data_IF_693552047103
#
_entry.id   IF_693552047103
#
_cell.length_a   1.000
_cell.length_b   1.000
_cell.length_c   1.000
_cell.angle_alpha   90.00
_cell.angle_beta   90.00
_cell.angle_gamma   90.00
#
_symmetry.space_group_name_H-M   'P 1'
#
loop_
_entity.id
_entity.type
_entity.pdbx_description
1 polymer ?
#
# COMPACT_ATOMS: atom_id res chain seq x y z
N UNK A 1 48.56 -26.79 49.44
CA UNK A 1 47.73 -26.43 50.78
C UNK A 1 46.30 -25.47 50.06
N UNK A 2 45.32 -26.23 50.56
CA UNK A 2 44.06 -25.97 50.52
C UNK A 2 43.77 -24.53 51.01
N UNK A 3 43.38 -23.79 49.81
CA UNK A 3 41.84 -22.37 50.00
C UNK A 3 40.74 -22.63 49.10
N UNK A 4 39.74 -23.08 50.75
CA UNK A 4 38.59 -23.11 50.78
C UNK A 4 37.42 -22.67 49.98
N UNK A 5 36.63 -23.17 48.42
CA UNK A 5 35.31 -22.21 47.68
C UNK A 5 34.86 -21.61 49.17
N UNK A 6 34.42 -20.46 48.42
CA UNK A 6 32.90 -19.98 49.52
C UNK A 6 32.14 -19.68 47.90
N UNK A 7 31.59 -20.37 47.84
CA UNK A 7 30.09 -20.56 47.59
C UNK A 7 29.73 -19.25 48.53
N UNK A 8 28.92 -18.57 47.29
CA UNK A 8 27.61 -17.09 47.83
C UNK A 8 26.67 -17.57 47.53
N UNK A 9 25.71 -17.98 48.80
CA UNK A 9 24.36 -18.23 48.14
C UNK A 9 23.48 -17.65 47.47
N UNK A 10 23.04 -18.23 46.42
CA UNK A 10 22.14 -17.58 44.98
C UNK A 10 20.83 -17.12 46.19
N UNK A 11 20.57 -15.57 46.25
CA UNK A 11 19.14 -15.08 47.04
C UNK A 11 18.27 -15.86 46.25
N UNK A 12 17.44 -16.70 46.15
CA UNK A 12 16.33 -17.20 45.62
C UNK A 12 15.11 -16.09 45.93
N UNK A 13 15.06 -15.03 45.19
CA UNK A 13 13.61 -13.97 44.67
C UNK A 13 12.79 -15.06 44.47
N UNK A 14 11.74 -15.50 45.69
CA UNK A 14 10.41 -15.76 45.37
C UNK A 14 9.49 -14.89 44.78
N UNK A 15 9.33 -15.19 43.74
CA UNK A 15 8.07 -14.30 43.12
C UNK A 15 7.08 -14.81 43.18
N UNK A 16 6.13 -13.95 44.23
CA UNK A 16 4.99 -14.95 44.65
C UNK A 16 3.91 -14.43 44.01
N UNK A 17 4.30 -15.74 43.01
CA UNK A 17 3.19 -15.84 41.92
C UNK A 17 1.77 -15.98 42.43
N UNK A 18 1.18 -15.26 42.66
CA UNK A 18 -0.29 -15.99 42.64
C UNK A 18 -1.63 -14.82 43.18
N UNK A 19 -1.63 -13.55 43.32
CA UNK A 19 -2.21 -12.60 43.90
C UNK A 19 -3.25 -11.76 42.74
N UNK A 20 -2.21 -11.36 41.64
CA UNK A 20 -2.03 -9.81 41.36
C UNK A 20 -3.45 -9.60 40.07
N UNK A 21 -3.84 -11.49 39.65
CA UNK A 21 -4.93 -11.36 38.24
C UNK A 21 -6.16 -11.15 38.88
N UNK A 22 -6.49 -11.97 40.14
CA UNK A 22 -7.90 -11.47 40.72
C UNK A 22 -8.27 -10.19 41.42
N UNK A 23 -7.36 -9.58 41.77
CA UNK A 23 -7.52 -7.69 42.02
C UNK A 23 -7.72 -6.93 41.20
N UNK A 24 -7.24 -7.00 40.09
CA UNK A 24 -7.15 -6.37 38.59
C UNK A 24 -8.94 -6.90 37.66
N UNK A 25 -9.06 -7.89 38.30
CA UNK A 25 -10.63 -7.84 37.72
C UNK A 25 -11.60 -8.10 38.58
N UNK A 26 -11.58 -7.79 40.00
CA UNK A 26 -12.53 -7.02 40.89
C UNK A 26 -12.47 -5.23 40.44
N UNK A 27 -11.27 -4.62 40.62
CA UNK A 27 -11.38 -3.33 40.59
C UNK A 27 -11.67 -2.93 39.14
N UNK A 28 -11.43 -3.80 37.87
CA UNK A 28 -12.44 -3.26 36.27
C UNK A 28 -13.71 -3.58 36.82
N UNK A 29 -14.26 -4.91 37.31
CA UNK A 29 -15.90 -5.14 37.74
C UNK A 29 -16.35 -3.93 38.40
N UNK A 30 -16.15 -3.38 39.64
CA UNK A 30 -16.34 -1.66 40.01
C UNK A 30 -16.25 -0.94 39.05
N UNK A 31 -15.78 -0.62 38.09
CA UNK A 31 -15.75 0.50 37.18
C UNK A 31 -16.76 0.53 36.44
N UNK A 32 -17.03 -0.43 35.92
CA UNK A 32 -17.71 -0.98 34.77
C UNK A 32 -19.11 -0.72 35.48
N UNK A 33 -19.54 -0.94 37.27
CA UNK A 33 -20.73 -0.56 37.22
C UNK A 33 -20.96 1.59 37.25
N UNK A 34 -20.01 2.13 37.31
CA UNK A 34 -20.25 3.44 37.21
C UNK A 34 -20.19 4.05 35.94
N UNK A 35 -20.06 3.12 35.03
CA UNK A 35 -20.06 4.39 33.61
C UNK A 35 -20.89 4.92 33.04
N UNK A 36 -21.17 5.98 33.00
CA UNK A 36 -22.23 7.06 32.26
C UNK A 36 -23.08 5.62 31.29
N UNK A 37 -24.63 6.26 31.33
CA UNK A 37 -25.57 5.77 30.32
C UNK A 37 -24.59 5.79 28.65
N UNK A 38 -24.56 4.95 28.03
CA UNK A 38 -24.05 4.97 26.61
C UNK A 38 -25.06 5.71 25.52
N UNK A 39 -26.39 6.20 25.65
CA UNK A 39 -26.86 6.79 24.91
C UNK A 39 -27.19 8.43 24.88
N UNK A 40 -27.12 8.83 25.94
CA UNK A 40 -26.46 10.65 26.04
C UNK A 40 -25.44 11.11 25.27
N UNK A 41 -24.01 9.64 25.38
CA UNK A 41 -22.89 9.92 24.95
C UNK A 41 -22.92 9.62 23.17
N UNK A 42 -23.88 9.00 23.10
CA UNK A 42 -24.02 8.76 21.29
C UNK A 42 -24.57 9.70 20.93
N UNK A 43 -25.39 10.50 21.13
CA UNK A 43 -26.19 11.49 21.11
C UNK A 43 -24.96 12.95 20.74
N UNK A 44 -24.40 13.10 21.97
CA UNK A 44 -23.25 13.93 21.95
C UNK A 44 -22.39 13.90 20.86
N UNK A 45 -21.76 12.71 21.26
CA UNK A 45 -20.11 12.43 20.14
C UNK A 45 -21.22 12.40 18.77
N UNK A 46 -22.25 11.98 18.61
CA UNK A 46 -22.69 11.27 17.20
C UNK A 46 -22.06 10.16 16.51
N UNK A 47 -22.28 9.00 17.61
CA UNK A 47 -21.36 7.93 17.51
C UNK A 47 -22.10 6.74 17.55
N UNK A 48 -22.05 5.66 16.84
CA UNK A 48 -23.09 4.23 17.31
C UNK A 48 -23.25 4.34 18.99
N UNK A 49 -24.31 3.88 19.34
CA UNK A 49 -24.06 3.26 20.96
C UNK A 49 -23.27 2.28 21.42
N UNK A 50 -23.31 1.16 20.02
CA UNK A 50 -21.61 0.06 20.64
C UNK A 50 -20.35 0.77 20.28
N UNK A 51 -20.46 1.76 19.41
CA UNK A 51 -18.80 2.11 19.69
C UNK A 51 -18.57 2.76 21.21
N UNK A 52 -19.66 3.72 21.27
CA UNK A 52 -19.60 4.18 23.16
C UNK A 52 -19.54 3.39 24.20
N UNK A 53 -19.97 2.13 24.10
CA UNK A 53 -20.09 1.24 24.99
C UNK A 53 -18.47 0.18 25.08
N UNK A 54 -18.19 -0.12 23.58
CA UNK A 54 -16.39 -0.30 23.80
C UNK A 54 -15.64 0.63 23.75
N UNK A 55 -15.43 2.06 23.90
CA UNK A 55 -15.09 2.88 24.37
C UNK A 55 -14.55 3.46 25.66
N UNK A 56 -15.89 3.06 26.31
CA UNK A 56 -16.39 3.13 28.03
C UNK A 56 -15.54 2.03 28.49
N UNK A 57 -15.55 0.64 28.14
CA UNK A 57 -14.47 -0.55 28.21
C UNK A 57 -13.35 -0.57 28.12
N UNK A 58 -12.99 0.33 27.12
CA UNK A 58 -11.41 0.17 26.78
C UNK A 58 -10.89 1.86 26.06
N UNK A 59 -10.21 2.19 26.44
CA UNK A 59 -9.10 3.64 26.13
C UNK A 59 -8.75 3.15 24.97
N UNK A 60 -8.26 1.91 24.34
CA UNK A 60 -7.51 1.88 23.17
C UNK A 60 -8.89 1.51 22.08
N UNK A 61 -8.59 2.43 21.05
CA UNK A 61 -9.73 2.17 20.04
C UNK A 61 -9.52 0.37 19.24
N UNK A 62 -10.74 -0.09 18.84
CA UNK A 62 -10.93 -1.39 18.77
C UNK A 62 -10.14 -1.67 17.39
N UNK A 63 -9.26 -2.76 17.21
CA UNK A 63 -8.74 -3.04 16.10
C UNK A 63 -9.39 -2.97 14.75
N UNK A 64 -8.68 -2.10 14.26
CA UNK A 64 -9.41 -2.08 12.79
C UNK A 64 -9.88 -3.39 12.24
N UNK A 65 -11.40 -3.19 11.68
CA UNK A 65 -11.47 -4.82 11.38
C UNK A 65 -10.87 -5.34 10.03
N UNK A 66 -11.28 -6.02 9.95
CA UNK A 66 -10.75 -7.47 8.95
C UNK A 66 -11.28 -6.97 7.64
N UNK A 67 -10.28 -6.04 7.10
CA UNK A 67 -10.33 -6.11 5.49
C UNK A 67 -11.47 -7.11 5.02
N UNK A 68 -12.16 -7.26 4.23
CA UNK A 68 -12.64 -8.79 3.75
C UNK A 68 -12.46 -9.01 2.23
N UNK A 69 -11.65 -10.01 1.85
CA UNK A 69 -10.86 -10.67 1.32
C UNK A 69 -11.46 -9.77 -0.16
N UNK A 70 -10.14 -9.46 -0.94
CA UNK A 70 -10.90 -8.77 -2.16
C UNK A 70 -11.02 -9.52 -3.18
N UNK A 71 -12.16 -9.17 -3.93
CA UNK A 71 -13.20 -9.68 -4.41
C UNK A 71 -12.47 -9.80 -5.89
N UNK A 72 -13.11 -11.31 -6.28
CA UNK A 72 -11.89 -11.49 -8.07
C UNK A 72 -12.77 -10.45 -8.88
N UNK A 73 -11.57 -9.84 -9.57
CA UNK A 73 -12.04 -9.21 -10.64
C UNK A 73 -12.75 -10.33 -11.89
N UNK A 74 -13.37 -9.91 -13.13
CA UNK A 74 -13.29 -10.62 -13.98
C UNK A 74 -12.07 -10.43 -15.32
N UNK A 75 -11.29 -9.23 -14.82
CA UNK A 75 -10.08 -9.37 -15.57
C UNK A 75 -9.06 -9.45 -15.23
N UNK A 76 -9.33 -10.93 -13.91
CA UNK A 76 -8.17 -11.43 -12.94
C UNK A 76 -7.41 -12.20 -13.92
N UNK A 77 -8.34 -13.36 -14.81
CA UNK A 77 -7.60 -14.69 -15.20
C UNK A 77 -6.95 -13.79 -16.47
N UNK A 78 -7.50 -12.14 -17.23
CA UNK A 78 -6.31 -11.75 -18.02
C UNK A 78 -5.25 -11.04 -17.54
N UNK A 79 -4.76 -10.78 -16.25
CA UNK A 79 -3.92 -9.87 -15.98
C UNK A 79 -2.48 -10.40 -16.13
N UNK A 80 -2.44 -11.83 -16.20
CA UNK A 80 -0.82 -12.56 -16.33
C UNK A 80 -0.41 -12.26 -18.20
N UNK A 81 -1.40 -11.94 -18.71
CA UNK A 81 -1.24 -11.94 -20.33
C UNK A 81 -0.95 -10.11 -20.41
N UNK A 82 -2.15 -9.16 -19.89
CA UNK A 82 -1.71 -7.75 -20.17
C UNK A 82 0.15 -7.70 -19.16
N UNK A 83 0.37 -8.29 -18.42
CA UNK A 83 1.55 -8.00 -17.22
C UNK A 83 2.85 -8.60 -18.57
N UNK A 84 2.66 -9.77 -19.04
CA UNK A 84 3.29 -10.41 -20.14
C UNK A 84 3.86 -8.82 -21.71
N UNK A 85 2.86 -8.97 -21.98
CA UNK A 85 2.71 -7.20 -22.73
C UNK A 85 3.16 -6.23 -22.38
N UNK A 86 3.28 -5.88 -21.34
CA UNK A 86 3.74 -4.93 -20.45
C UNK A 86 5.22 -4.72 -20.65
N UNK A 87 5.59 -6.26 -19.85
CA UNK A 87 7.10 -6.24 -20.08
C UNK A 87 8.08 -6.25 -21.37
N UNK A 88 6.79 -6.85 -22.10
CA UNK A 88 7.75 -7.08 -23.56
C UNK A 88 7.95 -5.38 -24.10
N UNK A 89 7.05 -4.59 -23.77
CA UNK A 89 6.93 -3.19 -24.21
C UNK A 89 8.06 -2.86 -23.52
N UNK A 90 8.79 -2.86 -22.25
CA UNK A 90 9.60 -1.85 -21.91
C UNK A 90 11.24 -2.18 -22.97
N UNK A 91 11.31 -3.31 -23.84
CA UNK A 91 12.44 -2.88 -24.14
C UNK A 91 11.63 -2.83 -25.86
N UNK A 92 10.85 -2.77 -25.82
CA UNK A 92 10.32 -2.05 -27.46
C UNK A 92 10.23 -0.67 -27.70
N UNK A 93 11.22 -0.15 -28.85
CA UNK A 93 11.00 1.35 -29.40
C UNK A 93 9.51 2.17 -28.92
N UNK A 94 9.90 3.19 -28.50
CA UNK A 94 8.88 4.72 -27.91
C UNK A 94 7.60 4.13 -29.22
N UNK A 95 7.54 3.96 -30.19
CA UNK A 95 6.45 3.83 -31.27
C UNK A 95 6.27 2.60 -31.70
N UNK A 96 7.19 1.78 -31.29
CA UNK A 96 6.39 0.35 -30.87
C UNK A 96 5.67 -0.70 -29.97
N UNK A 97 5.50 0.42 -28.76
CA UNK A 97 5.18 -0.17 -27.75
C UNK A 97 3.55 -0.05 -27.65
N UNK A 98 2.79 -1.04 -27.31
CA UNK A 98 1.90 -1.01 -27.08
C UNK A 98 1.29 -0.11 -26.71
N UNK A 99 -0.47 0.68 -27.17
CA UNK A 99 -1.31 1.24 -26.49
C UNK A 99 -2.39 0.52 -25.82
N UNK A 100 -2.99 1.01 -25.09
CA UNK A 100 -4.16 -0.13 -23.68
C UNK A 100 -5.45 -0.10 -25.08
N UNK A 101 -5.71 0.71 -26.06
CA UNK A 101 -6.43 0.41 -27.30
C UNK A 101 -5.91 -0.96 -28.26
N UNK A 102 -4.46 -0.83 -28.31
CA UNK A 102 -4.09 -2.21 -28.92
C UNK A 102 -4.19 -3.25 -28.37
N UNK A 103 -3.62 -3.08 -26.59
CA UNK A 103 -3.93 -4.02 -25.85
C UNK A 103 -5.45 -5.10 -25.41
N UNK A 104 -6.26 -4.28 -25.60
CA UNK A 104 -7.98 -4.42 -25.60
C UNK A 104 -8.29 -5.11 -26.87
N UNK A 105 -7.83 -4.86 -27.78
CA UNK A 105 -8.35 -5.18 -29.04
C UNK A 105 -7.52 -6.86 -29.29
N UNK A 106 -6.20 -6.67 -28.76
CA UNK A 106 -5.77 -8.21 -28.89
C UNK A 106 -5.86 -9.23 -27.82
N UNK A 107 -6.32 -9.02 -27.08
CA UNK A 107 -7.34 -9.42 -25.52
C UNK A 107 -8.26 -10.35 -26.15
N UNK A 108 -9.28 -9.25 -26.63
CA UNK A 108 -10.65 -9.62 -27.45
C UNK A 108 -10.36 -10.58 -28.62
N UNK A 109 -9.17 -10.20 -29.50
CA UNK A 109 -9.10 -11.39 -30.43
C UNK A 109 -8.33 -12.66 -30.75
N UNK A 110 -7.20 -12.65 -29.65
CA UNK A 110 -6.24 -13.61 -29.30
C UNK A 110 -7.07 -14.63 -27.80
N UNK A 111 -7.92 -13.65 -27.23
CA UNK A 111 -8.14 -14.77 -25.64
C UNK A 111 -9.79 -14.71 -25.41
N UNK A 112 -10.39 -14.35 -26.50
CA UNK A 112 -11.60 -14.45 -26.78
C UNK A 112 -12.05 -13.40 -25.43
N UNK A 113 -11.55 -12.61 -25.03
CA UNK A 113 -12.29 -11.70 -23.93
C UNK A 113 -13.49 -11.11 -23.94
N UNK A 114 -14.12 -11.57 -22.71
CA UNK A 114 -16.09 -11.56 -23.00
C UNK A 114 -16.77 -10.52 -22.07
N UNK A 115 -17.51 -9.70 -22.46
CA UNK A 115 -18.17 -9.06 -21.20
C UNK A 115 -17.37 -8.23 -19.98
N UNK A 116 -15.79 -7.65 -20.51
CA UNK A 116 -15.19 -6.92 -20.23
C UNK A 116 -14.83 -5.21 -20.72
N UNK A 117 -15.08 -4.21 -20.03
CA UNK A 117 -14.98 -3.16 -20.68
C UNK A 117 -13.46 -2.60 -21.26
N UNK A 118 -13.43 -2.06 -21.80
CA UNK A 118 -12.07 -0.88 -22.25
C UNK A 118 -11.65 -0.36 -21.03
N UNK A 119 -12.69 0.56 -20.13
CA UNK A 119 -11.72 1.37 -19.07
C UNK A 119 -11.45 0.54 -17.69
N UNK A 120 -12.07 -0.98 -17.91
CA UNK A 120 -11.16 -2.05 -17.02
C UNK A 120 -10.00 -2.66 -17.11
N UNK A 121 -9.73 -2.53 -18.45
CA UNK A 121 -8.13 -2.42 -18.74
C UNK A 121 -7.42 -1.55 -19.14
N UNK A 122 -8.05 -0.39 -18.99
CA UNK A 122 -7.41 1.07 -18.99
C UNK A 122 -7.11 0.93 -17.64
N UNK A 123 -7.69 0.86 -16.72
CA UNK A 123 -7.65 1.62 -15.16
C UNK A 123 -6.27 0.20 -14.61
N UNK A 124 -6.37 -0.87 -15.55
CA UNK A 124 -5.34 -1.80 -15.02
C UNK A 124 -4.24 -1.38 -14.86
N UNK A 125 -3.84 -1.13 -16.45
CA UNK A 125 -2.56 -0.85 -16.78
C UNK A 125 -2.08 0.44 -17.01
N UNK A 126 -2.56 1.52 -16.05
CA UNK A 126 -2.47 2.62 -15.79
C UNK A 126 -1.81 2.34 -14.17
N UNK A 127 -2.25 1.42 -13.90
CA UNK A 127 -1.79 1.44 -12.70
C UNK A 127 -0.85 0.44 -12.03
N UNK A 128 -0.46 -0.38 -13.22
CA UNK A 128 -0.04 -1.74 -13.35
C UNK A 128 2.19 -1.44 -14.44
N UNK A 129 1.50 0.34 -14.97
CA UNK A 129 2.74 -0.15 -15.56
C UNK A 129 4.15 0.73 -15.10
N UNK A 130 3.33 1.83 -14.36
CA UNK A 130 4.56 1.99 -13.37
C UNK A 130 5.13 1.10 -12.16
N UNK A 131 4.13 0.18 -11.97
CA UNK A 131 4.62 -0.93 -11.06
C UNK A 131 6.28 -1.56 -11.59
N UNK A 132 5.74 -2.10 -12.63
CA UNK A 132 6.37 -2.75 -13.79
C UNK A 132 7.73 -2.06 -14.20
N UNK A 133 7.72 -1.18 -14.45
CA UNK A 133 8.93 0.01 -14.22
C UNK A 133 9.73 0.01 -13.49
N UNK A 134 9.49 0.12 -12.34
CA UNK A 134 9.82 0.12 -10.94
C UNK A 134 10.66 -1.47 -10.83
N UNK A 135 9.88 -2.65 -10.81
CA UNK A 135 10.42 -3.95 -10.65
C UNK A 135 11.26 -4.04 -11.75
N UNK A 136 11.16 -2.99 -12.97
CA UNK A 136 12.43 -3.48 -13.83
C UNK A 136 13.68 -2.43 -13.29
N UNK A 137 13.89 -1.98 -12.72
CA UNK A 137 14.56 -0.87 -12.08
C UNK A 137 14.56 0.23 -13.29
N UNK A 138 13.56 0.05 -14.08
CA UNK A 138 13.51 1.83 -15.21
C UNK A 138 12.20 2.75 -14.69
N UNK A 139 11.84 2.28 -13.40
CA UNK A 139 11.02 3.56 -12.76
C UNK A 139 11.68 5.06 -12.69
N UNK A 140 11.18 5.92 -13.07
CA UNK A 140 11.43 7.14 -13.01
C UNK A 140 11.33 7.53 -11.29
N UNK A 141 12.23 7.97 -10.53
CA UNK A 141 11.51 8.53 -9.27
C UNK A 141 10.62 9.87 -9.57
N UNK A 142 9.52 9.91 -8.82
CA UNK A 142 8.36 11.02 -8.90
C UNK A 142 9.36 11.98 -8.97
N UNK A 143 9.28 12.89 -10.79
CA UNK A 143 9.92 13.57 -11.10
C UNK A 143 9.25 15.02 -10.35
N UNK A 144 10.34 15.59 -9.24
CA UNK A 144 9.97 16.91 -8.72
C UNK A 144 10.19 17.67 -9.32
N UNK A 145 9.19 18.28 -10.36
CA UNK A 145 9.46 19.96 -10.77
C UNK A 145 10.20 20.79 -9.92
N UNK A 146 11.78 21.55 -10.11
CA UNK A 146 12.05 22.23 -9.32
C UNK A 146 11.82 23.39 -10.41
N UNK A 147 11.35 24.61 -10.01
CA UNK A 147 10.66 25.84 -10.55
C UNK A 147 12.33 26.20 -10.72
N UNK A 148 12.79 26.90 -11.60
CA UNK A 148 13.90 27.73 -12.26
C UNK A 148 12.99 28.95 -12.23
N UNK A 149 13.68 29.94 -11.52
CA UNK A 149 13.08 31.35 -11.70
C UNK A 149 14.48 32.37 -11.81
N UNK A 150 14.19 32.82 -13.47
CA UNK A 150 14.97 33.34 -13.77
C UNK A 150 14.88 34.89 -14.26
N UNK A 151 15.66 35.97 -13.61
CA UNK A 151 15.72 37.44 -14.34
C UNK A 151 15.69 37.60 -15.98
N UNK A 152 14.44 38.18 -16.11
CA UNK A 152 14.57 38.67 -18.18
C UNK A 152 15.73 39.03 -18.29
N UNK A 153 16.44 38.68 -19.67
CA UNK A 153 17.44 39.36 -20.04
C UNK A 153 18.68 38.69 -19.26
N UNK A 154 18.62 38.75 -18.32
CA UNK A 154 19.93 37.73 -17.33
C UNK A 154 20.65 36.93 -18.04
N UNK A 155 20.05 35.44 -18.28
CA UNK A 155 20.04 33.93 -18.77
C UNK A 155 19.51 33.78 -19.90
N UNK A 156 20.40 33.45 -20.90
CA UNK A 156 19.26 32.50 -21.66
C UNK A 156 20.10 31.45 -22.38
N UNK A 157 18.66 29.94 -22.20
CA UNK A 157 19.00 28.45 -22.46
C UNK A 157 19.15 28.46 -23.71
N UNK A 158 20.03 27.48 -24.13
CA UNK A 158 20.19 26.73 -24.85
C UNK A 158 20.33 25.42 -25.03
N UNK A 159 18.84 25.01 -25.09
CA UNK A 159 18.93 23.47 -25.51
C UNK A 159 19.27 22.73 -26.83
N UNK A 160 20.54 21.38 -26.23
CA UNK A 160 21.15 20.86 -27.58
C UNK A 160 20.21 19.66 -27.35
N UNK A 161 20.20 19.07 -28.33
CA UNK A 161 19.16 18.07 -28.21
C UNK A 161 19.69 16.80 -30.23
N UNK A 162 19.79 15.67 -29.86
CA UNK A 162 20.08 14.89 -30.80
C UNK A 162 18.47 13.98 -31.76
N UNK A 163 19.01 14.54 -32.83
CA UNK A 163 17.68 14.15 -34.04
C UNK A 163 17.97 12.83 -34.25
N UNK A 164 17.09 12.23 -34.43
CA UNK A 164 16.91 10.29 -35.39
C UNK A 164 16.67 11.03 -36.68
N UNK A 165 16.93 10.88 -37.67
CA UNK A 165 15.66 11.07 -38.74
C UNK A 165 15.95 9.72 -39.79
N UNK A 166 15.09 9.21 -39.94
CA UNK A 166 14.37 8.45 -41.19
C UNK A 166 14.61 8.91 -42.64
N UNK A 167 16.13 8.61 -43.22
CA UNK A 167 15.81 8.40 -44.65
C UNK A 167 15.32 7.79 -45.68
N UNK A 168 15.11 7.68 -46.26
CA UNK A 168 14.91 6.60 -47.17
C UNK A 168 14.95 5.29 -47.02
N UNK A 169 14.75 4.80 -45.61
CA UNK A 169 14.76 3.70 -44.87
C UNK A 169 15.93 3.01 -44.59
N UNK A 170 17.14 4.08 -44.70
CA UNK A 170 18.23 4.68 -43.30
C UNK A 170 18.06 4.92 -42.35
N UNK A 171 18.56 4.55 -41.10
CA UNK A 171 18.83 5.60 -39.91
C UNK A 171 19.74 5.97 -40.05
N UNK A 172 20.24 7.30 -40.14
CA UNK A 172 21.57 8.09 -39.51
C UNK A 172 21.32 8.75 -38.67
#
# INVERSE_FOLDING_TARGET
MATKARQKPLCAVRIRSGQDESDLLHHDALRLAALPKPSPLAKKYQGHRRTVREALTSALPPAPRKKPPPRSSRLDPFKPVIDQILWTDLDAPRKQRHTVRRIFKRLVAEREMEGISYSAVANYVVCRKPQIMAEAGRGSPPEVPIDQVHQPGVEAEVNFGDVWINLAGTMA
#
